data_IF_999120483235
#
_entry.id   IF_999120483235
#
_cell.length_a   1.000
_cell.length_b   1.000
_cell.length_c   1.000
_cell.angle_alpha   90.00
_cell.angle_beta   90.00
_cell.angle_gamma   90.00
#
_symmetry.space_group_name_H-M   'P 1'
#
loop_
_entity.id
_entity.type
_entity.pdbx_description
1 polymer ?
#
# COMPACT_ATOMS: atom_id res chain seq x y z
N UNK A 1 -6.77 -24.90 0.29
CA UNK A 1 -7.81 -23.38 0.98
C UNK A 1 -6.54 -22.41 0.52
N UNK A 2 -7.11 -21.47 -0.54
CA UNK A 2 -6.64 -20.41 -1.01
C UNK A 2 -7.47 -19.34 -0.80
N UNK A 3 -6.44 -19.51 0.64
CA UNK A 3 -7.00 -17.78 1.56
C UNK A 3 -6.48 -16.40 0.70
N UNK A 4 -6.86 -15.72 -0.17
CA UNK A 4 -6.75 -14.83 -0.73
C UNK A 4 -6.40 -13.38 -0.17
N UNK A 5 -6.83 -13.28 0.91
CA UNK A 5 -6.99 -12.54 2.15
C UNK A 5 -6.22 -12.50 3.58
N UNK A 6 -4.72 -12.85 3.66
CA UNK A 6 -4.20 -13.35 4.72
C UNK A 6 -3.02 -12.09 5.10
N UNK A 7 -3.59 -11.03 5.83
CA UNK A 7 -2.93 -9.57 6.56
C UNK A 7 -2.29 -10.30 7.29
N UNK A 8 -0.72 -10.01 6.89
CA UNK A 8 0.10 -10.65 7.22
C UNK A 8 0.84 -9.97 8.50
N UNK A 9 0.57 -8.60 8.61
CA UNK A 9 0.78 -7.87 10.01
C UNK A 9 -0.12 -6.40 9.76
N UNK A 10 0.48 -5.51 10.83
CA UNK A 10 -0.58 -4.23 11.07
C UNK A 10 0.09 -3.61 10.35
N UNK A 11 -0.24 -2.29 9.67
CA UNK A 11 0.63 -0.46 9.41
C UNK A 11 -0.46 0.17 9.76
N UNK A 12 0.37 1.21 10.05
CA UNK A 12 -0.51 2.30 10.72
C UNK A 12 0.25 3.80 9.85
N UNK A 13 -0.63 4.38 9.20
CA UNK A 13 -0.61 5.55 8.34
C UNK A 13 -1.45 6.84 9.17
N UNK A 14 -0.78 7.93 8.40
CA UNK A 14 -1.83 9.14 8.34
C UNK A 14 -2.21 9.28 6.86
N UNK A 15 -3.40 9.84 6.39
CA UNK A 15 -3.86 10.55 4.99
C UNK A 15 -4.61 11.94 5.35
N UNK A 16 -4.44 12.78 4.63
CA UNK A 16 -4.60 13.51 4.30
C UNK A 16 -5.51 14.35 2.59
N UNK A 17 -6.97 14.42 2.96
CA UNK A 17 -7.63 14.44 1.93
C UNK A 17 -8.00 16.43 1.86
N UNK A 18 -7.77 17.11 0.34
CA UNK A 18 -8.38 18.08 0.06
C UNK A 18 -9.67 18.11 -1.08
N UNK A 19 -10.58 18.12 -0.96
CA UNK A 19 -11.88 18.25 -1.24
C UNK A 19 -11.80 19.47 -2.37
N UNK A 20 -11.63 19.33 -4.02
CA UNK A 20 -11.98 20.46 -4.76
C UNK A 20 -13.05 20.26 -5.22
N UNK A 21 -13.74 19.61 -5.42
CA UNK A 21 -15.11 19.15 -5.68
C UNK A 21 -15.95 17.77 -5.51
N UNK A 22 -17.03 18.06 -6.07
CA UNK A 22 -18.04 16.75 -5.15
C UNK A 22 -17.75 15.69 -5.64
N UNK A 23 -16.80 15.52 -6.91
CA UNK A 23 -15.95 14.14 -7.30
C UNK A 23 -15.05 13.81 -7.17
N UNK A 24 -14.02 15.09 -7.07
CA UNK A 24 -12.43 14.30 -7.21
C UNK A 24 -12.11 15.45 -5.46
N UNK A 25 -11.23 14.61 -5.35
CA UNK A 25 -10.12 15.03 -4.12
C UNK A 25 -8.78 14.77 -4.32
N UNK A 26 -7.58 15.67 -3.79
CA UNK A 26 -6.25 15.59 -3.84
C UNK A 26 -5.96 14.92 -2.64
N UNK A 27 -5.52 13.15 -2.35
CA UNK A 27 -5.29 12.35 -1.43
C UNK A 27 -3.88 12.72 -1.40
N UNK A 28 -3.06 12.90 -0.03
CA UNK A 28 -1.28 12.11 0.44
C UNK A 28 -1.87 11.16 1.77
N UNK A 29 -0.92 10.60 1.60
CA UNK A 29 -1.14 9.34 2.41
C UNK A 29 0.83 9.16 2.90
N UNK A 30 0.68 8.88 4.09
CA UNK A 30 2.12 7.94 4.59
C UNK A 30 2.03 7.03 5.63
N UNK A 31 2.18 5.83 4.95
CA UNK A 31 1.75 4.43 5.68
C UNK A 31 3.08 3.36 6.17
N UNK A 32 3.29 3.52 7.50
CA UNK A 32 4.45 2.57 7.73
C UNK A 32 4.05 1.05 7.86
N UNK A 33 4.20 0.02 7.77
CA UNK A 33 4.01 -1.28 7.29
C UNK A 33 5.39 -2.63 7.46
N UNK A 34 4.98 -3.21 8.18
CA UNK A 34 6.25 -4.19 7.96
C UNK A 34 4.87 -5.18 7.18
N UNK A 35 5.43 -6.30 6.44
CA UNK A 35 5.16 -7.14 6.14
C UNK A 35 6.24 -8.47 5.95
N UNK A 36 5.05 -10.06 6.37
CA UNK A 36 6.21 -11.10 6.68
C UNK A 36 5.58 -12.20 5.67
N UNK A 37 6.23 -12.37 4.91
CA UNK A 37 5.92 -13.70 3.62
C UNK A 37 6.66 -15.00 4.08
N UNK A 38 5.96 -15.36 4.37
CA UNK A 38 6.25 -17.61 5.00
C UNK A 38 6.02 -18.46 3.83
N UNK A 39 7.08 -18.70 3.21
CA UNK A 39 6.65 -19.67 1.77
C UNK A 39 5.89 -21.27 2.07
N UNK A 40 5.89 -21.42 3.90
CA UNK A 40 5.72 -22.77 4.19
C UNK A 40 4.19 -23.08 4.05
N UNK A 41 3.87 -21.67 4.54
CA UNK A 41 2.06 -21.43 4.15
C UNK A 41 1.65 -20.96 2.72
N UNK A 42 2.74 -20.90 1.55
CA UNK A 42 2.27 -20.78 0.29
C UNK A 42 1.09 -21.85 -0.23
N UNK A 43 0.44 -22.07 -0.84
CA UNK A 43 -0.37 -23.17 -1.98
C UNK A 43 0.62 -23.45 -2.79
N UNK A 44 1.43 -23.09 -3.23
CA UNK A 44 2.14 -23.48 -4.30
C UNK A 44 3.67 -24.79 -3.71
N UNK A 45 3.72 -26.15 -4.09
CA UNK A 45 4.35 -26.57 -3.33
C UNK A 45 6.05 -26.53 -3.49
N UNK A 46 6.66 -25.66 -4.82
CA UNK A 46 7.84 -25.16 -4.87
C UNK A 46 8.18 -24.31 -3.93
N UNK A 47 7.41 -23.73 -3.73
CA UNK A 47 7.58 -22.30 -2.37
C UNK A 47 7.62 -23.04 -1.18
N UNK A 48 6.61 -24.32 -0.84
CA UNK A 48 6.27 -24.74 0.50
C UNK A 48 7.64 -25.47 0.60
N UNK A 49 8.70 -26.45 -0.25
CA UNK A 49 9.74 -26.70 -0.44
C UNK A 49 11.13 -26.27 -0.18
N UNK A 50 10.92 -24.96 -0.53
CA UNK A 50 11.76 -23.94 -0.15
C UNK A 50 11.72 -23.41 0.66
N UNK A 51 10.50 -23.00 1.50
CA UNK A 51 10.43 -22.52 2.71
C UNK A 51 11.13 -21.38 3.83
N UNK A 52 11.25 -20.17 2.82
CA UNK A 52 11.95 -19.21 3.00
C UNK A 52 11.02 -18.51 3.96
N UNK A 53 11.05 -17.46 4.83
CA UNK A 53 10.11 -16.54 5.56
C UNK A 53 11.32 -15.24 5.38
N UNK A 54 10.23 -14.47 4.98
CA UNK A 54 10.68 -13.22 4.37
C UNK A 54 10.44 -12.12 5.09
N UNK A 55 10.56 -11.16 6.35
CA UNK A 55 10.51 -9.98 6.86
C UNK A 55 10.95 -8.74 7.04
N UNK A 56 10.04 -7.91 6.14
CA UNK A 56 10.31 -6.66 5.66
C UNK A 56 9.65 -5.40 5.93
N UNK A 57 10.28 -4.34 6.50
CA UNK A 57 9.61 -2.86 6.63
C UNK A 57 9.66 -2.06 5.52
N UNK A 58 8.38 -1.44 5.22
CA UNK A 58 7.81 -0.46 4.04
C UNK A 58 7.62 0.58 4.64
N UNK A 59 8.21 2.06 4.67
CA UNK A 59 7.40 2.87 4.38
C UNK A 59 6.84 3.93 3.26
N UNK A 60 5.85 4.30 2.80
CA UNK A 60 5.39 4.14 1.92
C UNK A 60 4.45 5.91 1.97
N UNK A 61 4.92 6.80 1.15
CA UNK A 61 4.55 7.93 0.79
C UNK A 61 3.91 8.64 -0.35
N UNK A 62 2.69 8.79 -0.57
CA UNK A 62 1.41 8.55 -1.43
C UNK A 62 1.16 10.30 -1.89
N UNK A 63 0.89 10.02 -2.96
CA UNK A 63 0.14 11.46 -3.20
C UNK A 63 -0.51 11.84 -4.71
N UNK A 64 -1.57 12.01 -4.79
CA UNK A 64 -2.63 11.19 -5.93
C UNK A 64 -3.97 12.13 -5.85
N UNK A 65 -4.88 11.87 -7.38
CA UNK A 65 -6.38 12.08 -7.02
C UNK A 65 -7.03 10.58 -6.82
N UNK A 66 -8.08 11.13 -5.89
CA UNK A 66 -9.53 10.38 -5.26
C UNK A 66 -10.43 10.74 -6.09
N UNK A 67 -11.02 9.58 -6.90
CA UNK A 67 -12.38 10.03 -7.76
C UNK A 67 -13.49 9.26 -6.99
N UNK A 68 -14.33 10.15 -6.19
CA UNK A 68 -16.02 9.46 -5.81
C UNK A 68 -17.00 9.33 -7.01
N UNK A 69 -17.09 8.28 -7.26
CA UNK A 69 -18.26 7.73 -7.96
C UNK A 69 -19.53 8.19 -7.78
N UNK A 70 -19.87 8.70 -6.74
CA UNK A 70 -21.09 9.06 -6.52
C UNK A 70 -20.97 10.58 -5.81
N UNK A 71 -22.02 11.52 -5.59
CA UNK A 71 -21.47 12.88 -5.55
C UNK A 71 -21.33 12.70 -4.61
N UNK A 72 -19.86 12.95 -3.74
CA UNK A 72 -20.13 13.34 -2.01
C UNK A 72 -20.64 14.77 -1.54
N UNK A 73 -21.58 14.86 -1.69
CA UNK A 73 -21.75 17.15 -0.69
C UNK A 73 -20.90 16.43 0.97
N UNK A 74 -20.25 17.24 1.48
CA UNK A 74 -19.77 17.42 2.70
C UNK A 74 -20.83 18.35 3.43
N UNK A 75 -21.33 19.20 2.49
CA UNK A 75 -22.28 20.28 3.00
C UNK A 75 -23.58 19.73 3.59
N UNK A 76 -24.81 18.83 2.71
CA UNK A 76 -25.79 18.04 2.66
C UNK A 76 -25.82 17.66 4.27
N UNK A 77 -26.83 17.45 4.92
CA UNK A 77 -27.00 16.90 6.13
C UNK A 77 -27.52 15.14 5.80
N UNK A 78 -27.31 13.93 6.49
CA UNK A 78 -27.03 13.05 6.54
C UNK A 78 -26.43 11.88 6.22
N UNK A 79 -26.43 10.60 6.33
CA UNK A 79 -25.90 9.69 5.87
C UNK A 79 -25.18 9.59 4.72
N UNK A 80 -24.03 9.22 4.40
CA UNK A 80 -24.04 9.18 2.65
C UNK A 80 -22.88 8.34 2.63
N UNK A 81 -22.83 7.20 1.62
CA UNK A 81 -22.38 6.05 1.03
C UNK A 81 -21.63 6.63 -0.27
N UNK A 82 -20.58 6.38 -0.46
CA UNK A 82 -19.83 6.76 -1.52
C UNK A 82 -18.26 5.68 -2.19
N UNK A 83 -18.40 4.83 -3.01
CA UNK A 83 -17.40 4.35 -3.13
C UNK A 83 -16.82 5.14 -4.63
N UNK A 84 -15.51 4.79 -3.75
CA UNK A 84 -14.03 5.88 -4.62
C UNK A 84 -12.88 5.29 -4.92
N UNK A 85 -12.10 5.58 -6.02
CA UNK A 85 -11.16 5.09 -6.61
C UNK A 85 -9.69 6.00 -6.30
N UNK A 86 -9.28 5.62 -6.01
CA UNK A 86 -7.74 6.76 -5.80
C UNK A 86 -6.46 6.15 -6.68
N UNK A 87 -6.05 7.14 -7.41
CA UNK A 87 -4.58 6.71 -8.11
C UNK A 87 -3.68 8.02 -8.01
N UNK A 88 -2.49 7.83 -8.50
CA UNK A 88 -1.35 8.22 -8.28
C UNK A 88 -0.03 8.34 -7.87
N UNK A 89 0.93 9.17 -7.07
CA UNK A 89 2.11 8.39 -7.39
C UNK A 89 2.65 8.17 -5.57
N UNK A 90 3.80 6.73 -6.04
CA UNK A 90 3.67 6.60 -4.33
C UNK A 90 5.50 6.46 -4.71
N UNK A 91 5.75 6.51 -3.16
CA UNK A 91 7.26 6.43 -3.03
C UNK A 91 7.28 5.58 -1.82
N UNK A 92 7.77 4.33 -2.24
CA UNK A 92 8.06 3.43 -0.95
C UNK A 92 9.53 3.63 -0.37
N UNK A 93 10.48 3.12 0.52
CA UNK A 93 11.48 3.33 1.25
C UNK A 93 11.05 1.70 2.17
N UNK A 94 12.18 0.44 1.78
CA UNK A 94 12.06 -1.04 1.92
C UNK A 94 13.37 -1.03 2.65
N UNK A 95 13.54 -2.13 3.69
CA UNK A 95 14.72 -2.79 4.11
C UNK A 95 15.45 -3.28 3.18
N UNK A 96 16.56 -3.57 2.66
CA UNK A 96 17.03 -4.30 2.23
C UNK A 96 18.25 -5.89 2.65
N UNK A 97 16.94 -6.37 2.14
CA UNK A 97 17.36 -8.16 2.58
C UNK A 97 17.59 -9.07 1.82
N UNK A 98 18.40 -9.88 1.77
CA UNK A 98 19.08 -10.92 1.06
C UNK A 98 19.22 -12.30 2.02
N UNK A 99 18.38 -13.38 1.09
CA UNK A 99 18.84 -14.81 1.41
C UNK A 99 20.26 -15.38 1.27
N UNK A 100 20.80 -16.01 2.62
CA UNK A 100 21.90 -16.53 2.11
C UNK A 100 21.81 -17.91 2.94
N UNK A 101 21.95 -18.92 2.53
CA UNK A 101 22.00 -20.48 3.08
C UNK A 101 20.44 -20.78 3.49
N UNK A 102 19.48 -20.16 2.79
CA UNK A 102 18.21 -20.46 3.52
C UNK A 102 17.88 -19.68 4.72
N UNK A 103 18.56 -18.36 5.04
CA UNK A 103 18.30 -17.47 6.39
C UNK A 103 18.17 -16.43 5.31
N UNK A 104 16.61 -15.36 6.02
CA UNK A 104 16.87 -13.75 5.73
C UNK A 104 18.06 -13.13 6.44
N UNK A 105 19.19 -12.46 5.61
CA UNK A 105 20.22 -11.73 6.48
C UNK A 105 19.87 -9.71 5.94
N UNK A 106 19.73 -9.43 7.06
CA UNK A 106 19.22 -7.71 6.81
C UNK A 106 20.57 -7.00 7.06
N UNK A 107 20.86 -6.60 5.99
CA UNK A 107 22.08 -5.50 5.62
C UNK A 107 22.68 -4.06 6.61
N UNK A 108 21.16 -3.66 6.97
CA UNK A 108 20.73 -2.43 7.24
C UNK A 108 21.03 -1.44 6.49
N UNK A 109 20.88 -1.73 5.23
CA UNK A 109 20.70 -0.53 4.40
C UNK A 109 19.82 -0.68 3.63
N UNK A 110 19.04 0.44 3.04
CA UNK A 110 17.43 0.88 2.62
C UNK A 110 17.57 0.87 1.53
N UNK A 111 16.71 0.54 0.70
CA UNK A 111 16.36 1.07 -0.70
C UNK A 111 14.63 1.60 -1.03
N UNK A 112 15.03 2.23 -2.08
CA UNK A 112 13.60 3.19 -2.48
C UNK A 112 13.59 3.18 -3.99
N UNK A 113 11.41 2.52 -4.24
CA UNK A 113 11.40 2.85 -5.82
C UNK A 113 9.94 3.33 -5.40
N UNK A 114 9.65 3.69 -6.88
CA UNK A 114 8.32 4.63 -7.25
C UNK A 114 7.61 3.48 -7.01
N UNK A 115 6.32 3.27 -6.70
CA UNK A 115 5.34 2.21 -7.47
C UNK A 115 3.81 3.36 -7.92
N UNK A 116 2.79 2.90 -8.91
CA UNK A 116 1.78 3.25 -8.95
C UNK A 116 0.54 2.69 -8.09
N UNK A 117 -0.18 3.57 -7.30
CA UNK A 117 -1.08 2.88 -6.25
C UNK A 117 -2.29 2.79 -7.18
N UNK A 118 -3.13 1.37 -6.92
CA UNK A 118 -5.01 1.50 -7.40
C UNK A 118 -5.56 1.15 -6.43
N UNK A 119 -6.04 1.82 -5.66
CA UNK A 119 -6.92 1.48 -4.61
C UNK A 119 -8.33 1.67 -4.92
N UNK A 120 -9.28 0.74 -4.74
CA UNK A 120 -10.52 0.77 -4.27
C UNK A 120 -11.19 1.02 -2.94
N UNK A 121 -11.99 1.75 -2.79
CA UNK A 121 -12.59 2.07 -1.58
C UNK A 121 -13.86 2.32 -1.54
N UNK A 122 -14.76 2.21 0.22
CA UNK A 122 -16.10 2.98 0.01
C UNK A 122 -16.08 3.52 1.28
N UNK A 123 -16.51 4.94 0.94
CA UNK A 123 -16.64 5.72 2.76
C UNK A 123 -18.18 5.49 3.59
N UNK A 124 -18.10 6.01 4.20
CA UNK A 124 -19.45 6.00 5.38
C UNK A 124 -19.13 7.18 5.87
N UNK A 125 -20.33 8.39 5.52
CA UNK A 125 -20.37 8.96 6.24
C UNK A 125 -21.11 8.85 7.83
N UNK A 126 -20.64 8.93 8.93
CA UNK A 126 -21.72 8.83 10.55
C UNK A 126 -21.63 10.33 11.00
N UNK A 127 -20.96 10.94 11.23
CA UNK A 127 -21.54 12.22 11.76
C UNK A 127 -21.29 13.19 10.71
N UNK A 128 -21.18 14.70 10.95
CA UNK A 128 -20.99 15.89 10.34
C UNK A 128 -19.52 15.96 10.45
N UNK A 129 -18.17 15.08 11.43
CA UNK A 129 -17.04 15.29 11.84
C UNK A 129 -16.33 14.26 11.30
N UNK A 130 -16.79 12.73 11.59
CA UNK A 130 -16.31 11.80 11.39
C UNK A 130 -16.92 10.91 10.09
N UNK A 131 -15.72 10.61 9.02
CA UNK A 131 -16.02 9.82 7.96
C UNK A 131 -15.39 8.37 8.46
N UNK A 132 -16.13 7.32 8.08
CA UNK A 132 -15.18 6.07 8.13
C UNK A 132 -14.76 5.66 6.58
N UNK A 133 -13.89 4.77 6.52
CA UNK A 133 -13.89 4.31 4.75
C UNK A 133 -12.92 2.69 4.98
N UNK A 134 -13.16 2.08 4.17
CA UNK A 134 -12.94 0.74 3.75
C UNK A 134 -11.88 0.74 2.52
N UNK A 135 -10.95 0.37 2.54
CA UNK A 135 -9.84 0.49 1.38
C UNK A 135 -9.02 -0.98 0.75
N UNK A 136 -8.83 -1.63 0.29
CA UNK A 136 -8.02 -2.32 -0.96
C UNK A 136 -7.13 -1.62 -1.58
N UNK A 137 -5.47 -1.63 -1.78
CA UNK A 137 -5.49 -1.22 -2.97
C UNK A 137 -3.78 -1.94 -2.92
N UNK A 138 -3.58 -1.98 -4.24
CA UNK A 138 -2.24 -2.61 -5.31
C UNK A 138 -1.46 -1.29 -5.70
N UNK A 139 -0.51 -1.85 -4.93
CA UNK A 139 0.66 -1.47 -5.65
C UNK A 139 1.62 -1.75 -6.72
N UNK A 140 1.22 -1.38 -8.04
CA UNK A 140 2.36 -1.66 -8.99
C UNK A 140 3.54 -1.41 -8.59
N UNK A 141 4.46 -2.14 -8.56
CA UNK A 141 6.17 -1.47 -8.10
C UNK A 141 6.60 -1.65 -9.70
N UNK A 142 7.76 -0.94 -9.94
CA UNK A 142 8.65 -0.62 -11.28
C UNK A 142 9.85 -1.85 -10.07
N UNK A 143 10.10 -2.55 -9.12
CA UNK A 143 11.14 -3.37 -8.38
C UNK A 143 10.99 -4.76 -8.73
N UNK A 144 12.07 -5.48 -8.59
CA UNK A 144 12.07 -7.32 -8.60
C UNK A 144 12.46 -7.67 -7.31
N UNK A 145 12.68 -6.36 -6.31
CA UNK A 145 13.29 -6.92 -4.98
C UNK A 145 13.29 -6.49 -3.91
N UNK A 146 11.58 -6.60 -3.65
CA UNK A 146 10.60 -6.09 -2.50
C UNK A 146 10.95 -7.70 -1.77
N UNK A 147 11.28 -8.89 -2.58
CA UNK A 147 10.72 -10.06 -1.30
C UNK A 147 12.32 -10.25 -1.65
N UNK A 148 13.20 -10.08 -2.04
CA UNK A 148 15.08 -10.27 -1.89
C UNK A 148 15.18 -11.39 -2.71
N UNK A 149 14.42 -11.25 -3.59
CA UNK A 149 14.47 -12.16 -4.81
C UNK A 149 15.51 -12.22 -6.07
N UNK A 150 15.61 -10.32 -6.27
CA UNK A 150 16.76 -10.03 -7.02
C UNK A 150 17.44 -8.50 -6.73
N UNK A 151 18.67 -9.50 -5.79
CA UNK A 151 19.36 -8.31 -5.58
C UNK A 151 20.47 -7.70 -6.11
N UNK A 152 20.17 -6.80 -6.68
CA UNK A 152 21.10 -6.20 -7.93
C UNK A 152 21.93 -5.43 -7.20
N UNK A 153 21.88 -4.22 -6.42
CA UNK A 153 23.10 -3.44 -6.00
C UNK A 153 24.41 -4.03 -6.14
N UNK A 154 25.14 -3.30 -7.12
CA UNK A 154 26.51 -3.91 -7.58
C UNK A 154 27.49 -4.15 -6.55
N UNK A 155 27.53 -3.88 -5.05
CA UNK A 155 28.33 -4.44 -4.20
C UNK A 155 27.99 -6.51 -3.43
N UNK A 156 26.69 -6.32 -3.20
CA UNK A 156 25.86 -7.84 -2.83
C UNK A 156 26.42 -8.74 -4.12
N UNK A 157 25.73 -8.71 -5.15
CA UNK A 157 25.93 -9.40 -6.16
C UNK A 157 27.10 -9.88 -6.84
N UNK A 158 28.20 -9.16 -6.53
CA UNK A 158 29.69 -8.74 -6.79
C UNK A 158 30.32 -9.79 -5.78
N UNK A 159 30.53 -9.64 -4.08
CA UNK A 159 30.64 -10.49 -3.77
C UNK A 159 30.28 -11.83 -3.01
N UNK A 160 29.37 -12.01 -3.51
CA UNK A 160 28.28 -13.50 -3.24
C UNK A 160 27.88 -14.47 -4.09
N UNK A 161 27.80 -14.31 -5.12
CA UNK A 161 27.64 -14.52 -6.83
C UNK A 161 25.87 -14.59 -6.97
N UNK A 162 25.67 -15.24 -7.66
CA UNK A 162 24.10 -15.69 -8.09
C UNK A 162 23.42 -15.73 -7.11
N UNK A 163 22.82 -14.75 -6.24
CA UNK A 163 21.93 -15.02 -5.03
C UNK A 163 20.25 -14.69 -5.72
N UNK A 164 20.78 -14.76 -7.02
CA UNK A 164 19.14 -14.74 -7.46
C UNK A 164 18.39 -15.95 -7.37
N UNK A 165 16.71 -15.98 -7.01
CA UNK A 165 15.84 -17.12 -7.14
C UNK A 165 14.74 -16.31 -7.06
N UNK A 166 13.87 -17.20 -8.38
CA UNK A 166 12.22 -16.94 -8.57
C UNK A 166 12.68 -16.19 -10.03
N UNK A 167 11.34 -15.40 -10.30
CA UNK A 167 10.82 -14.51 -11.67
C UNK A 167 11.60 -13.61 -11.40
N UNK A 168 12.95 -13.17 -12.37
CA UNK A 168 13.75 -12.22 -11.86
C UNK A 168 13.04 -10.97 -13.87
N UNK A 169 12.13 -11.43 -13.87
CA UNK A 169 11.10 -11.13 -15.18
C UNK A 169 9.98 -10.28 -14.53
N UNK A 170 9.40 -10.12 -13.60
CA UNK A 170 8.15 -10.20 -13.20
C UNK A 170 8.41 -9.00 -11.71
N UNK A 171 7.84 -7.81 -12.39
CA UNK A 171 7.83 -6.91 -10.99
C UNK A 171 7.25 -7.10 -9.82
N UNK A 172 7.24 -7.05 -8.51
CA UNK A 172 6.77 -7.08 -7.18
C UNK A 172 5.52 -6.22 -7.34
N UNK A 173 4.40 -7.16 -6.77
CA UNK A 173 3.86 -5.93 -6.21
C UNK A 173 2.74 -6.09 -4.96
N UNK A 174 2.38 -5.34 -4.23
CA UNK A 174 1.85 -5.69 -2.56
C UNK A 174 0.36 -4.72 -2.53
N UNK A 175 -0.20 -5.40 -1.68
CA UNK A 175 -1.25 -5.27 -1.83
C UNK A 175 -1.84 -5.07 0.20
N UNK A 176 -2.50 -3.28 -0.15
CA UNK A 176 -3.07 -3.11 1.63
C UNK A 176 -4.51 -3.07 1.29
N UNK A 177 -4.88 -3.34 2.41
CA UNK A 177 -6.34 -3.15 3.12
C UNK A 177 -6.62 -3.03 4.10
N UNK A 178 -7.75 -1.80 4.37
CA UNK A 178 -7.56 -1.24 5.75
C UNK A 178 -8.95 -0.69 6.05
N UNK A 179 -9.10 0.02 7.15
CA UNK A 179 -9.90 1.13 7.50
C UNK A 179 -9.02 1.94 7.90
N UNK A 180 -10.41 3.12 7.80
CA UNK A 180 -9.48 4.84 7.71
C UNK A 180 -10.67 5.37 8.47
N UNK A 181 -10.20 5.71 9.77
CA UNK A 181 -11.19 7.19 10.19
C UNK A 181 -10.78 8.31 10.32
N UNK A 182 -11.47 9.27 9.24
CA UNK A 182 -11.26 10.75 9.00
C UNK A 182 -12.44 11.97 9.58
N UNK A 183 -11.18 12.79 9.69
CA UNK A 183 -11.71 13.96 10.39
C UNK A 183 -11.78 15.10 9.37
N UNK A 184 -13.04 16.01 9.39
CA UNK A 184 -13.42 16.60 8.26
C UNK A 184 -12.87 18.06 9.60
N UNK A 185 -12.05 19.12 8.90
CA UNK A 185 -11.95 20.33 9.47
C UNK A 185 -12.96 21.47 8.98
N UNK A 186 -13.15 22.25 9.66
CA UNK A 186 -14.14 23.50 9.47
C UNK A 186 -15.34 23.35 9.26
N UNK A 187 -15.95 24.74 9.49
CA UNK A 187 -17.40 24.89 9.76
C UNK A 187 -18.00 25.12 7.85
N UNK A 188 -18.94 23.92 7.99
CA UNK A 188 -19.73 24.00 6.70
C UNK A 188 -20.10 25.71 6.22
N UNK A 189 -19.65 26.17 4.90
CA UNK A 189 -19.95 27.27 4.46
C UNK A 189 -21.74 27.09 3.73
N UNK A 190 -22.47 28.18 4.37
CA UNK A 190 -23.87 28.46 4.81
C UNK A 190 -24.22 28.01 2.75
N UNK A 191 -23.36 28.20 2.12
CA UNK A 191 -23.71 28.11 0.40
C UNK A 191 -23.02 26.98 -0.10
N UNK A 192 -23.22 26.35 -0.93
CA UNK A 192 -22.19 25.13 -1.53
C UNK A 192 -21.15 25.49 -2.36
N UNK A 193 -19.78 25.90 -1.89
CA UNK A 193 -18.86 26.17 -2.54
C UNK A 193 -18.67 25.20 -3.91
N UNK A 194 -19.05 24.24 -4.32
CA UNK A 194 -19.16 23.58 -5.28
C UNK A 194 -19.82 23.78 -6.31
N UNK A 195 -19.56 25.03 -7.21
CA UNK A 195 -20.14 25.16 -8.57
C UNK A 195 -19.76 23.76 -9.41
#
# INVERSE_FOLDING_TARGET
RTSYILPSNIAFGGLFKWNKAKRYAWRASAIYGKFTADDSKSSIPSRQQRGYVAENSILEASAGLEFNFVEYNLHRLGPAFTPYLYTGLTYFRYDYNYFDAGQMLNIAQTDGAFAIPMTVGAKYRLNQFFILGAEIGARYTFTDNLDGSNPEKLNVSQQLGDIKFGNIFSDDWYVFSGLTLTYTFGRKPCMDCFE
#
